data_IF_530651616194
#
_entry.id   IF_530651616194
#
_cell.length_a   1.000
_cell.length_b   1.000
_cell.length_c   1.000
_cell.angle_alpha   90.00
_cell.angle_beta   90.00
_cell.angle_gamma   90.00
#
_symmetry.space_group_name_H-M   'P 1'
#
loop_
_entity.id
_entity.type
_entity.pdbx_description
1 polymer ?
#
# COMPACT_ATOMS: atom_id res chain seq x y z
N UNK A 1 -3.59 -0.09 -5.17
CA UNK A 1 -4.00 0.51 -4.06
C UNK A 1 -3.71 2.44 -4.83
N UNK A 2 -4.48 2.59 -4.28
CA UNK A 2 -4.44 4.35 -5.03
C UNK A 2 -4.77 5.41 -3.86
N UNK A 3 -4.33 6.33 -4.48
CA UNK A 3 -4.96 7.82 -3.55
C UNK A 3 -4.97 8.73 -4.38
N UNK A 4 -5.97 9.64 -4.13
CA UNK A 4 -6.54 11.12 -5.56
C UNK A 4 -6.87 11.90 -4.13
N UNK A 5 -6.16 13.24 -4.48
CA UNK A 5 -5.92 14.57 -3.36
C UNK A 5 -6.72 15.89 -4.86
N UNK A 6 -7.68 16.14 -4.09
CA UNK A 6 -9.12 17.57 -4.93
C UNK A 6 -8.39 18.49 -3.66
N UNK A 7 -9.22 19.49 -4.11
CA UNK A 7 -8.80 20.84 -3.57
C UNK A 7 -9.81 20.82 -1.86
N UNK A 8 -10.71 19.76 -1.81
CA UNK A 8 -11.65 19.51 -0.72
C UNK A 8 -11.38 19.03 -0.05
N UNK A 9 -10.11 17.56 -0.10
CA UNK A 9 -9.20 16.31 0.55
C UNK A 9 -8.58 15.21 -0.22
N UNK A 10 -8.98 14.37 0.41
CA UNK A 10 -7.91 12.81 -0.07
C UNK A 10 -8.83 12.21 -0.33
N UNK A 11 -9.05 11.03 -1.21
CA UNK A 11 -9.59 9.59 -0.89
C UNK A 11 -7.97 8.83 -1.29
N UNK A 12 -8.23 7.94 -0.62
CA UNK A 12 -6.98 7.09 -0.54
C UNK A 12 -7.28 5.36 -0.10
N UNK A 13 -6.86 4.48 -0.75
CA UNK A 13 -7.45 2.72 -0.75
C UNK A 13 -5.88 2.38 -0.36
N UNK A 14 -5.71 1.55 0.54
CA UNK A 14 -4.82 0.76 1.06
C UNK A 14 -5.21 -0.78 1.41
N UNK A 15 -5.53 -1.59 0.42
CA UNK A 15 -5.67 -2.91 0.62
C UNK A 15 -5.27 -3.42 1.55
N UNK A 16 -5.93 -4.29 2.22
CA UNK A 16 -5.59 -5.11 3.35
C UNK A 16 -5.03 -4.60 4.85
N UNK A 17 -4.65 -2.95 4.62
CA UNK A 17 -4.91 -2.51 5.85
C UNK A 17 -6.42 -2.17 6.53
N UNK A 18 -5.83 -2.12 8.10
CA UNK A 18 -7.52 -1.88 9.10
C UNK A 18 -7.54 -0.43 8.58
N UNK A 19 -9.07 -0.29 7.99
CA UNK A 19 -9.12 1.27 7.99
C UNK A 19 -9.35 2.71 8.39
N UNK A 20 -8.78 2.35 10.21
CA UNK A 20 -8.13 2.85 11.21
C UNK A 20 -6.86 3.41 10.98
N UNK A 21 -6.10 2.48 10.71
CA UNK A 21 -4.92 3.03 10.12
C UNK A 21 -4.56 3.79 8.99
N UNK A 22 -5.33 3.43 7.88
CA UNK A 22 -5.36 4.53 6.53
C UNK A 22 -5.72 5.62 6.58
N UNK A 23 -6.85 5.37 7.68
CA UNK A 23 -7.51 7.28 8.13
C UNK A 23 -6.53 7.72 9.04
N UNK A 24 -5.49 6.95 9.86
CA UNK A 24 -4.86 7.70 10.86
C UNK A 24 -3.46 8.34 10.31
N UNK A 25 -2.79 7.51 9.64
CA UNK A 25 -1.69 7.27 9.54
C UNK A 25 -1.19 7.59 8.02
N UNK A 26 -1.85 7.20 7.10
CA UNK A 26 -1.62 7.24 5.94
C UNK A 26 -2.35 8.87 5.05
N UNK A 27 -1.40 8.92 4.20
CA UNK A 27 -1.89 10.43 3.40
C UNK A 27 -1.67 10.36 1.85
N UNK A 28 -1.90 11.17 1.37
CA UNK A 28 -1.60 11.35 -0.31
C UNK A 28 -0.33 11.48 -0.97
N UNK A 29 0.87 11.85 0.15
CA UNK A 29 2.14 12.56 0.15
C UNK A 29 2.69 11.23 0.49
N UNK A 30 2.29 10.07 1.05
CA UNK A 30 2.79 9.15 1.28
C UNK A 30 2.72 7.92 -0.28
N UNK A 31 1.98 8.26 -0.63
CA UNK A 31 2.13 7.34 -2.06
C UNK A 31 2.83 7.83 -3.11
N UNK A 32 3.05 8.97 -2.96
CA UNK A 32 4.18 9.72 -4.00
C UNK A 32 5.48 9.54 -3.50
N UNK A 33 5.18 9.48 -2.44
CA UNK A 33 7.06 9.13 -2.01
C UNK A 33 7.58 7.80 -1.67
N UNK A 34 6.35 6.59 -1.74
CA UNK A 34 6.48 5.33 -1.59
C UNK A 34 6.94 5.32 -3.26
N UNK A 35 6.25 5.88 -4.39
CA UNK A 35 6.30 5.99 -5.80
C UNK A 35 7.74 6.25 -5.95
N UNK A 36 8.24 8.06 -5.39
CA UNK A 36 9.64 8.12 -5.52
C UNK A 36 10.78 7.78 -5.16
N UNK A 37 10.96 7.23 -3.80
CA UNK A 37 11.94 6.25 -3.24
C UNK A 37 12.08 4.98 -3.57
N UNK A 38 10.84 4.37 -4.43
CA UNK A 38 10.72 2.71 -4.57
C UNK A 38 10.66 2.02 -3.49
N UNK A 39 10.23 2.48 -2.55
CA UNK A 39 10.37 1.99 -1.03
C UNK A 39 9.03 1.44 -0.52
N UNK A 40 8.96 0.43 -0.18
CA UNK A 40 7.67 -0.38 0.42
C UNK A 40 7.61 0.56 2.30
N UNK A 41 6.28 0.93 2.52
CA UNK A 41 6.31 1.34 4.00
C UNK A 41 5.66 0.22 4.33
N UNK A 42 5.65 0.24 5.74
CA UNK A 42 5.31 -0.66 6.71
C UNK A 42 4.07 -0.03 7.97
N UNK A 43 2.89 -0.86 8.03
CA UNK A 43 2.13 0.02 9.37
C UNK A 43 1.78 -1.34 10.00
N UNK A 44 1.45 -0.76 11.82
CA UNK A 44 1.17 -2.01 12.83
C UNK A 44 -0.20 -1.77 12.71
N UNK A 45 -0.62 -2.76 12.78
CA UNK A 45 -2.45 -2.72 12.99
C UNK A 45 -2.48 -3.79 14.25
N UNK A 46 -3.42 -3.85 14.79
CA UNK A 46 -4.70 -4.92 15.85
C UNK A 46 -5.13 -5.46 15.00
N UNK A 47 -5.97 -6.51 15.12
CA UNK A 47 -6.37 -7.31 14.85
C UNK A 47 -7.13 -8.60 15.67
N UNK A 48 -8.22 -8.86 16.10
CA UNK A 48 -9.34 -10.31 16.92
C UNK A 48 -8.82 -11.47 15.73
N UNK A 49 -7.66 -12.17 16.53
CA UNK A 49 -7.51 -13.43 16.14
C UNK A 49 -8.24 -14.57 16.45
N UNK A 50 -9.14 -15.77 15.85
CA UNK A 50 -9.50 -16.92 16.99
C UNK A 50 -8.44 -18.08 15.78
N UNK A 51 -7.25 -18.96 16.73
CA UNK A 51 -6.55 -20.16 16.45
C UNK A 51 -7.00 -21.17 17.73
N UNK A 52 -7.29 -22.12 17.17
CA UNK A 52 -7.57 -23.61 17.94
C UNK A 52 -8.42 -23.09 19.03
N UNK A 53 -9.44 -22.34 18.46
CA UNK A 53 -10.86 -21.73 19.89
C UNK A 53 -10.65 -20.59 20.68
N UNK A 54 -9.40 -20.38 20.34
CA UNK A 54 -9.29 -19.07 21.60
C UNK A 54 -8.88 -17.61 20.71
N UNK A 55 -9.84 -16.86 21.43
CA UNK A 55 -9.24 -15.40 20.85
C UNK A 55 -8.20 -14.93 21.64
N UNK A 56 -7.33 -14.47 20.77
CA UNK A 56 -6.54 -13.67 21.27
C UNK A 56 -6.16 -11.95 20.14
N UNK A 57 -6.06 -10.52 20.60
CA UNK A 57 -5.78 -9.79 19.71
C UNK A 57 -3.69 -9.96 19.59
N UNK A 58 -3.93 -9.93 18.38
CA UNK A 58 -2.57 -9.48 17.98
C UNK A 58 -2.26 -8.22 16.83
N UNK A 59 -0.60 -7.89 17.52
CA UNK A 59 0.07 -6.69 16.84
C UNK A 59 0.48 -7.42 15.52
N UNK A 60 0.18 -6.92 14.29
CA UNK A 60 0.95 -6.98 13.32
C UNK A 60 1.32 -5.85 12.36
N UNK A 61 2.47 -6.20 11.76
CA UNK A 61 3.36 -5.40 11.12
C UNK A 61 3.23 -5.56 9.68
N UNK A 62 2.60 -4.88 8.93
CA UNK A 62 1.96 -5.08 7.53
C UNK A 62 2.59 -4.18 6.41
N UNK A 63 3.24 -4.40 5.15
CA UNK A 63 3.23 -3.56 4.50
C UNK A 63 2.02 -2.96 3.72
N UNK A 64 2.14 -1.64 3.90
CA UNK A 64 1.41 -0.38 4.11
C UNK A 64 0.97 -0.09 2.62
N UNK A 65 2.01 0.82 1.76
CA UNK A 65 2.19 0.89 0.35
C UNK A 65 3.89 0.25 -0.29
N UNK A 66 3.19 -0.15 -1.36
CA UNK A 66 4.30 -0.56 -2.44
C UNK A 66 4.28 -0.37 -3.93
N UNK A 67 5.10 0.22 -4.23
CA UNK A 67 5.09 0.98 -5.73
C UNK A 67 4.95 -0.39 -6.37
N UNK A 68 5.75 -1.78 -6.46
CA UNK A 68 5.59 -2.52 -7.33
C UNK A 68 4.57 -3.04 -7.48
N UNK A 69 3.96 -3.53 -8.62
CA UNK A 69 3.17 -4.35 -8.42
C UNK A 69 3.57 -5.93 -9.58
N UNK A 70 3.76 -6.98 -9.46
CA UNK A 70 3.75 -8.42 -9.75
C UNK A 70 3.87 -8.79 -10.98
N UNK A 71 2.87 -8.11 -11.76
CA UNK A 71 2.31 -8.20 -13.41
C UNK A 71 2.79 -6.90 -14.09
N UNK A 72 3.34 -5.85 -13.57
CA UNK A 72 4.16 -4.82 -14.00
C UNK A 72 5.84 -5.02 -13.97
N UNK A 73 5.94 -4.58 -15.05
CA UNK A 73 7.96 -3.98 -14.96
C UNK A 73 7.65 -2.57 -15.17
N UNK A 74 8.48 -2.25 -14.29
CA UNK A 74 8.43 -0.45 -13.99
C UNK A 74 9.66 0.35 -14.80
N UNK A 75 9.30 1.26 -15.72
CA UNK A 75 10.32 1.30 -16.28
C UNK A 75 11.32 2.79 -15.60
N UNK A 76 12.43 3.23 -15.84
CA UNK A 76 13.55 4.36 -15.21
C UNK A 76 13.06 5.82 -14.76
N UNK A 77 11.66 5.81 -15.85
CA UNK A 77 10.84 7.18 -15.29
C UNK A 77 10.31 7.27 -13.86
N UNK A 78 9.93 5.34 -13.45
CA UNK A 78 8.93 5.44 -12.37
C UNK A 78 7.90 5.68 -12.53
N UNK A 79 7.35 5.70 -13.73
CA UNK A 79 5.92 6.23 -13.50
C UNK A 79 5.13 5.18 -14.92
N UNK A 80 5.89 4.88 -15.82
CA UNK A 80 4.90 4.23 -17.16
C UNK A 80 5.79 2.55 -16.51
N UNK A 81 4.79 1.72 -16.68
CA UNK A 81 5.00 0.27 -16.49
C UNK A 81 4.46 -0.57 -17.97
N UNK A 82 5.31 -1.59 -18.32
CA UNK A 82 5.27 -2.13 -19.08
C UNK A 82 4.48 -3.98 -18.69
N UNK A 83 3.40 -4.20 -19.24
CA UNK A 83 2.64 -5.48 -18.63
C UNK A 83 3.96 -6.90 -18.77
N UNK A 84 3.81 -7.73 -17.58
CA UNK A 84 4.94 -8.84 -18.16
C UNK A 84 4.96 -9.88 -18.76
N UNK A 85 5.63 -10.23 -19.51
CA UNK A 85 6.02 -10.14 -21.13
C UNK A 85 5.80 -9.66 -21.93
N UNK A 86 6.15 -8.35 -21.84
CA UNK A 86 5.68 -7.53 -23.38
C UNK A 86 7.45 -7.49 -23.72
N UNK A 87 7.29 -7.67 -25.16
CA UNK A 87 8.33 -7.12 -25.95
C UNK A 87 9.30 -6.78 -25.96
N UNK A 88 9.33 -5.68 -24.99
CA UNK A 88 10.27 -4.47 -24.57
C UNK A 88 10.97 -4.62 -23.25
N UNK A 89 10.63 -5.87 -22.41
CA UNK A 89 11.05 -6.16 -21.35
C UNK A 89 12.43 -7.18 -21.66
#
# INVERSE_FOLDING_TARGET
MYSIKFERGEKKTAKGLARSVVERNIRHEDYRRCREELKSTREIQHRIQSENHKLKTIKVNKIALCTFDDKRYLLDDNVHTLAHGHYKI
#
